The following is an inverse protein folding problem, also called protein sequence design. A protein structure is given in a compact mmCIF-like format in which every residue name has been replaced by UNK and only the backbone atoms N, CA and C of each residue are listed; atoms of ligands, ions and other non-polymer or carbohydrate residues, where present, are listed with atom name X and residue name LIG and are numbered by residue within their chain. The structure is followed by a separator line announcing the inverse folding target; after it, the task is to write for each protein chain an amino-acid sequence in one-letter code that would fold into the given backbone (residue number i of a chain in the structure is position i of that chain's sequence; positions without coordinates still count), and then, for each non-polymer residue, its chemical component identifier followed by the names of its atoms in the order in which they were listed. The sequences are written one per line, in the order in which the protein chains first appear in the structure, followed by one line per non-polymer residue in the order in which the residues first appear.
data_IF_030268293875
#
_entry.id   IF_030268293875
#
_cell.length_a   1.000
_cell.length_b   1.000
_cell.length_c   1.000
_cell.angle_alpha   90.00
_cell.angle_beta   90.00
_cell.angle_gamma   90.00
#
_symmetry.space_group_name_H-M   'P 1'
#
loop_
_entity.id
_entity.type
_entity.pdbx_description
1 polymer ?
#
# COMPACT_ATOMS: atom_id res chain seq x y z
N UNK A 1 7.84 61.64 -64.70
CA UNK A 1 8.28 61.35 -63.55
C UNK A 1 7.58 61.35 -62.77
N UNK A 2 7.41 59.55 -61.96
CA UNK A 2 6.64 59.42 -61.19
C UNK A 2 7.44 58.29 -60.47
N UNK A 3 7.67 58.83 -59.19
CA UNK A 3 8.07 57.44 -58.66
C UNK A 3 6.77 56.58 -57.63
N UNK A 4 7.11 55.10 -57.56
CA UNK A 4 6.27 54.33 -56.63
C UNK A 4 6.83 54.10 -55.53
N UNK A 5 6.61 54.34 -54.80
CA UNK A 5 6.53 53.71 -53.29
C UNK A 5 6.09 52.54 -53.02
N UNK A 6 6.91 51.28 -53.14
CA UNK A 6 5.89 49.87 -52.79
C UNK A 6 6.58 50.01 -51.28
N UNK A 7 5.44 49.69 -50.76
CA UNK A 7 5.21 49.61 -49.30
C UNK A 7 4.89 48.27 -48.94
N UNK A 8 5.64 47.50 -48.02
CA UNK A 8 6.05 46.02 -47.67
C UNK A 8 5.17 45.99 -46.54
N UNK A 9 4.20 45.33 -46.92
CA UNK A 9 3.51 44.53 -45.39
C UNK A 9 4.45 43.60 -45.01
N UNK A 10 5.08 43.56 -43.88
CA UNK A 10 5.66 42.71 -42.91
C UNK A 10 3.96 41.83 -42.33
N UNK A 11 3.94 40.23 -42.16
CA UNK A 11 3.12 39.53 -42.05
C UNK A 11 3.82 39.38 -40.31
N UNK A 12 3.01 39.57 -39.25
CA UNK A 12 3.89 38.80 -38.08
C UNK A 12 3.05 37.52 -38.21
N UNK A 13 3.71 36.55 -38.03
CA UNK A 13 3.04 35.57 -37.82
C UNK A 13 3.25 35.50 -35.71
N UNK A 14 2.74 35.38 -35.18
CA UNK A 14 2.54 34.86 -34.01
C UNK A 14 2.28 33.53 -33.99
N UNK A 15 3.27 33.10 -33.32
CA UNK A 15 3.97 30.99 -33.21
C UNK A 15 3.12 31.33 -31.87
N UNK A 16 2.01 30.96 -31.48
CA UNK A 16 1.41 30.66 -29.95
C UNK A 16 2.04 29.10 -29.64
N UNK A 17 2.97 28.96 -29.08
CA UNK A 17 3.43 27.97 -28.36
C UNK A 17 2.73 27.47 -27.22
N UNK A 18 1.55 26.24 -27.87
CA UNK A 18 1.10 25.74 -27.11
C UNK A 18 2.22 24.60 -25.76
N UNK A 19 2.36 25.69 -24.61
CA UNK A 19 3.24 24.79 -23.70
C UNK A 19 2.70 23.33 -23.30
N UNK A 20 2.67 21.88 -23.33
CA UNK A 20 1.95 21.00 -22.97
C UNK A 20 1.86 21.23 -21.64
N UNK A 21 0.42 21.88 -21.15
CA UNK A 21 0.34 21.35 -19.73
C UNK A 21 1.20 19.81 -19.21
N UNK A 22 2.19 19.66 -18.79
CA UNK A 22 2.54 18.90 -17.65
C UNK A 22 1.47 18.38 -16.43
N UNK A 23 1.02 17.42 -17.19
CA UNK A 23 0.21 16.47 -16.05
C UNK A 23 1.11 16.34 -15.02
N UNK A 24 0.72 16.65 -13.84
CA UNK A 24 1.41 16.63 -12.54
C UNK A 24 1.54 15.12 -12.76
N UNK A 25 2.08 14.19 -12.38
CA UNK A 25 2.37 13.23 -12.15
C UNK A 25 1.19 13.02 -10.73
N UNK A 26 0.29 12.25 -10.79
CA UNK A 26 -0.21 11.51 -9.64
C UNK A 26 0.73 11.37 -8.39
N UNK A 27 1.29 12.17 -7.35
CA UNK A 27 1.81 11.53 -6.36
C UNK A 27 1.55 10.47 -5.90
N UNK A 28 2.06 9.66 -4.90
CA UNK A 28 1.89 8.35 -4.48
C UNK A 28 0.54 8.09 -3.28
N UNK A 29 -0.10 7.37 -3.55
CA UNK A 29 -1.41 7.25 -2.87
C UNK A 29 -1.69 7.43 -1.86
N UNK A 30 -2.36 7.68 -1.48
CA UNK A 30 -2.08 7.43 0.46
C UNK A 30 -3.81 7.05 0.70
N UNK A 31 -3.78 5.70 1.57
CA UNK A 31 -5.41 5.49 2.00
C UNK A 31 -4.85 5.38 3.28
N UNK A 32 -6.32 5.62 3.78
CA UNK A 32 -6.54 5.75 5.59
C UNK A 32 -7.44 4.34 5.64
N UNK A 33 -6.77 3.55 6.96
CA UNK A 33 -7.70 2.54 7.45
C UNK A 33 -8.04 3.02 9.07
N UNK A 34 -9.24 2.81 9.19
CA UNK A 34 -10.11 3.43 9.98
C UNK A 34 -9.99 2.02 10.61
N UNK A 35 -9.71 1.94 11.65
CA UNK A 35 -9.61 0.64 12.60
C UNK A 35 -10.58 0.64 13.91
N UNK A 36 -10.69 -0.25 14.62
CA UNK A 36 -11.31 -0.49 15.98
C UNK A 36 -10.62 -0.04 17.01
N UNK A 37 -9.26 0.30 16.51
CA UNK A 37 -7.98 0.82 17.91
C UNK A 37 -7.69 2.57 17.00
N UNK A 38 -8.00 3.28 16.40
CA UNK A 38 -7.97 3.95 15.60
C UNK A 38 -7.36 4.12 14.43
N UNK A 39 -7.01 5.45 13.95
CA UNK A 39 -6.89 5.48 12.42
C UNK A 39 -5.15 5.04 11.91
N UNK A 40 -4.91 4.33 10.83
CA UNK A 40 -3.39 4.49 9.98
C UNK A 40 -3.15 4.69 8.63
N UNK A 41 -2.66 6.03 8.47
CA UNK A 41 -2.44 6.07 7.33
C UNK A 41 -1.11 5.84 6.80
N UNK A 42 -1.35 5.27 5.50
CA UNK A 42 -0.29 4.90 4.22
C UNK A 42 -0.45 5.64 3.25
N UNK A 43 0.76 5.70 2.94
CA UNK A 43 1.80 6.25 1.51
C UNK A 43 2.35 4.83 1.02
N UNK A 44 1.45 4.77 -0.38
CA UNK A 44 2.31 3.76 -1.22
C UNK A 44 3.04 4.12 -2.38
N UNK A 45 4.54 3.47 -2.47
CA UNK A 45 4.97 3.36 -3.29
C UNK A 45 5.00 2.66 -4.80
N UNK A 46 3.67 3.83 -5.43
CA UNK A 46 3.83 3.03 -7.15
C UNK A 46 4.53 3.12 -7.77
N UNK A 47 6.10 3.60 -7.65
CA UNK A 47 6.83 3.54 -8.78
C UNK A 47 7.94 2.40 -8.32
N UNK A 48 7.67 2.08 -7.37
CA UNK A 48 8.98 0.80 -6.66
C UNK A 48 8.32 -0.31 -6.73
N UNK A 49 6.85 -0.14 -6.89
CA UNK A 49 5.71 -1.41 -6.47
C UNK A 49 4.42 -1.37 -6.96
N UNK A 50 4.35 -1.20 -8.52
CA UNK A 50 3.28 -0.84 -9.34
C UNK A 50 2.30 -2.02 -8.85
N UNK A 51 2.34 -3.29 -9.08
CA UNK A 51 1.74 -4.38 -9.00
C UNK A 51 0.72 -4.49 -7.83
N UNK A 52 1.89 -4.26 -6.71
CA UNK A 52 1.22 -4.34 -4.95
C UNK A 52 0.43 -3.18 -4.74
N UNK A 53 1.14 -2.03 -4.89
CA UNK A 53 0.01 -0.88 -4.87
C UNK A 53 -1.04 -1.14 -5.34
N UNK A 54 -1.40 -1.27 -6.94
CA UNK A 54 -2.60 -1.24 -7.42
C UNK A 54 -3.39 -2.37 -7.21
N UNK A 55 -2.76 -3.71 -6.99
CA UNK A 55 -3.70 -5.10 -6.04
C UNK A 55 -3.82 -4.46 -4.95
N UNK A 56 -3.66 -3.82 -3.78
CA UNK A 56 -3.71 -3.20 -2.60
C UNK A 56 -4.76 -2.20 -2.85
N UNK A 57 -4.91 -1.38 -3.81
CA UNK A 57 -6.02 -0.24 -3.91
C UNK A 57 -7.09 -1.00 -4.52
N UNK A 58 -6.51 -1.98 -5.57
CA UNK A 58 -7.82 -2.41 -5.83
C UNK A 58 -8.76 -2.84 -5.17
N UNK A 59 -8.39 -3.71 -3.51
CA UNK A 59 -8.81 -4.32 -2.70
C UNK A 59 -9.67 -3.32 -1.75
N UNK A 60 -9.28 -2.05 -1.50
CA UNK A 60 -10.06 -1.30 -0.93
C UNK A 60 -11.02 -0.39 -1.57
N UNK A 61 -10.70 -0.29 -2.87
CA UNK A 61 -11.87 0.28 -3.61
C UNK A 61 -12.73 -0.46 -3.87
N UNK A 62 -12.67 -1.85 -3.88
CA UNK A 62 -13.85 -2.67 -3.74
C UNK A 62 -14.75 -3.05 -2.45
N UNK A 63 -14.07 -2.01 -1.82
CA UNK A 63 -14.53 -2.44 -0.09
C UNK A 63 -14.24 -3.96 0.86
N UNK A 64 -13.39 -4.49 0.02
CA UNK A 64 -12.68 -6.15 0.58
C UNK A 64 -12.34 -5.78 1.78
N UNK A 65 -11.36 -5.15 2.47
CA UNK A 65 -10.95 -4.93 3.57
C UNK A 65 -12.21 -4.13 4.91
N UNK A 66 -13.11 -4.32 4.38
CA UNK A 66 -13.91 -3.84 5.39
C UNK A 66 -14.03 -4.65 6.49
N UNK A 67 -14.62 -4.84 7.21
CA UNK A 67 -14.83 -5.78 8.22
C UNK A 67 -14.15 -6.78 8.19
N UNK A 68 -12.59 -6.85 7.78
CA UNK A 68 -11.34 -7.55 8.25
C UNK A 68 -10.76 -7.58 9.47
N UNK A 69 -10.01 -8.03 10.03
CA UNK A 69 -9.59 -8.01 10.50
C UNK A 69 -7.84 -8.21 10.89
N UNK A 70 -6.67 -7.38 11.99
CA UNK A 70 -5.79 -7.76 11.80
C UNK A 70 -5.65 -9.29 13.07
N UNK A 71 -5.67 -9.84 12.24
CA UNK A 71 -5.95 -11.73 12.97
C UNK A 71 -4.74 -12.26 13.26
N UNK A 72 -3.49 -11.43 12.85
CA UNK A 72 -2.06 -12.15 13.81
C UNK A 72 -1.10 -10.90 14.25
N UNK A 73 -1.22 -10.62 15.20
CA UNK A 73 -0.11 -9.40 15.79
C UNK A 73 1.10 -9.98 17.01
N UNK A 74 2.13 -9.44 16.54
CA UNK A 74 3.10 -9.95 17.36
C UNK A 74 4.17 -9.10 17.51
N UNK A 75 4.23 -8.71 18.94
CA UNK A 75 5.12 -7.84 19.48
C UNK A 75 6.34 -7.82 19.05
N UNK A 76 7.08 -6.19 18.93
CA UNK A 76 8.21 -6.85 18.19
C UNK A 76 8.99 -7.04 17.07
N UNK A 77 7.97 -7.63 16.16
CA UNK A 77 7.72 -7.63 15.11
C UNK A 77 6.66 -7.24 13.57
N UNK A 78 5.38 -7.52 13.39
CA UNK A 78 4.47 -7.15 13.00
C UNK A 78 2.84 -7.42 13.38
N UNK A 79 2.22 -6.63 12.35
CA UNK A 79 1.03 -6.87 12.52
C UNK A 79 0.02 -7.10 11.26
N UNK A 80 -0.42 -8.51 10.99
CA UNK A 80 -0.84 -8.48 9.58
C UNK A 80 -2.31 -8.91 9.49
N UNK A 81 -2.93 -8.37 8.54
CA UNK A 81 -4.58 -8.71 8.40
C UNK A 81 -4.43 -8.57 7.19
N UNK A 82 -6.41 -7.89 6.63
CA UNK A 82 -6.86 -8.13 5.50
C UNK A 82 -7.35 -9.43 4.30
N UNK A 83 -7.54 -10.53 5.43
CA UNK A 83 -7.68 -11.22 4.89
C UNK A 83 -9.15 -12.38 5.48
N UNK A 84 -9.08 -11.99 6.37
CA UNK A 84 -10.37 -12.77 7.73
C UNK A 84 -11.13 -11.92 8.15
N UNK A 85 -12.34 -12.28 8.75
CA UNK A 85 -13.53 -12.03 9.18
C UNK A 85 -13.49 -12.09 10.55
N UNK A 86 -14.04 -11.25 11.57
CA UNK A 86 -13.91 -11.03 12.92
C UNK A 86 -14.78 -12.80 13.78
N UNK A 87 -14.74 -13.95 12.67
CA UNK A 87 -15.39 -15.05 12.95
C UNK A 87 -14.06 -15.70 12.54
N UNK A 88 -12.76 -15.60 12.08
CA UNK A 88 -12.00 -15.92 11.79
C UNK A 88 -12.07 -17.07 10.20
N UNK A 89 -12.98 -16.52 9.50
CA UNK A 89 -13.46 -16.74 8.30
C UNK A 89 -13.17 -16.25 6.93
N UNK A 90 -11.39 -17.29 6.32
CA UNK A 90 -11.34 -16.25 5.19
C UNK A 90 -11.92 -15.55 4.11
N UNK A 91 -11.97 -14.77 3.35
CA UNK A 91 -12.61 -14.06 2.23
C UNK A 91 -11.51 -14.55 1.15
N UNK A 92 -12.58 -14.83 0.46
CA UNK A 92 -11.98 -15.23 -1.26
C UNK A 92 -11.35 -13.93 -1.59
N UNK A 93 -10.19 -13.83 -1.74
CA UNK A 93 -9.21 -13.61 -2.42
C UNK A 93 -9.13 -13.29 -4.40
N UNK A 94 -8.90 -12.35 -4.58
CA UNK A 94 -8.61 -12.16 -6.46
C UNK A 94 -6.91 -13.53 -6.86
N UNK A 95 -6.99 -13.61 -7.72
CA UNK A 95 -5.77 -14.54 -8.11
C UNK A 95 -4.46 -13.93 -7.74
N UNK A 96 -3.84 -14.48 -7.41
CA UNK A 96 -2.14 -14.21 -6.59
C UNK A 96 -1.41 -13.18 -7.91
N UNK A 97 -0.55 -12.63 -6.84
CA UNK A 97 0.20 -11.33 -7.61
C UNK A 97 2.20 -11.37 -7.89
N UNK A 98 2.82 -11.32 -8.74
CA UNK A 98 3.83 -11.06 -8.57
C UNK A 98 4.54 -10.73 -7.63
N UNK A 99 5.58 -11.73 -7.39
CA UNK A 99 6.43 -10.65 -5.98
C UNK A 99 7.35 -9.30 -6.30
N UNK A 100 7.27 -8.74 -5.58
CA UNK A 100 7.79 -7.01 -6.11
C UNK A 100 9.56 -7.07 -4.99
N UNK A 101 9.45 -7.99 -4.28
CA UNK A 101 9.96 -8.01 -3.02
C UNK A 101 11.43 -7.15 -3.07
N UNK A 102 12.37 -7.61 -4.64
CA UNK A 102 13.22 -7.18 -5.08
C UNK A 102 13.41 -5.85 -5.75
N UNK A 103 11.95 -5.19 -5.21
CA UNK A 103 12.37 -3.90 -5.63
C UNK A 103 13.44 -2.62 -5.11
N UNK A 104 14.25 -3.35 -4.30
CA UNK A 104 15.16 -2.30 -3.35
C UNK A 104 14.69 -1.93 -1.58
N UNK A 105 12.83 -2.01 -1.85
CA UNK A 105 12.79 -1.51 -0.71
C UNK A 105 13.02 -2.57 0.48
N UNK A 106 13.25 -2.03 1.65
CA UNK A 106 13.34 -3.08 3.20
C UNK A 106 12.52 -3.22 3.97
N UNK A 107 11.87 -4.35 4.63
CA UNK A 107 11.24 -4.46 5.70
C UNK A 107 11.60 -3.83 7.10
N UNK A 108 11.56 -2.67 7.04
CA UNK A 108 11.91 -1.55 8.13
C UNK A 108 10.62 -0.82 8.90
N UNK A 109 10.90 -0.85 10.37
CA UNK A 109 9.88 -0.54 10.91
C UNK A 109 8.60 0.58 10.47
N UNK A 110 7.77 0.55 10.34
CA UNK A 110 6.25 1.49 9.71
C UNK A 110 6.22 1.11 8.39
N UNK A 111 6.83 0.30 7.39
CA UNK A 111 6.92 -0.63 6.30
C UNK A 111 5.20 -1.59 6.22
N UNK A 112 4.67 -1.37 4.98
CA UNK A 112 3.58 -1.96 4.71
C UNK A 112 4.59 -2.94 3.59
N UNK A 113 4.04 -4.05 3.38
CA UNK A 113 4.32 -5.11 2.80
C UNK A 113 3.53 -6.67 2.72
N UNK A 114 3.23 -7.31 1.64
CA UNK A 114 2.44 -8.23 1.25
C UNK A 114 3.06 -9.24 2.21
N UNK A 115 1.75 -10.31 2.78
CA UNK A 115 1.85 -11.35 3.03
C UNK A 115 1.85 -12.68 1.79
N UNK A 116 2.06 -14.03 2.15
CA UNK A 116 2.16 -14.82 1.17
C UNK A 116 2.43 -16.19 1.70
N UNK A 117 1.91 -17.34 1.10
CA UNK A 117 2.59 -18.76 1.70
C UNK A 117 3.59 -18.79 1.38
N UNK A 118 4.29 -19.84 1.10
CA UNK A 118 5.95 -20.45 1.14
C UNK A 118 6.16 -20.15 -0.76
N UNK A 119 5.12 -20.30 -1.57
CA UNK A 119 4.85 -19.64 -2.72
C UNK A 119 5.26 -18.30 -3.07
N UNK A 120 6.52 -17.74 -3.59
CA UNK A 120 6.56 -16.34 -3.54
C UNK A 120 6.00 -15.64 -4.69
N UNK A 121 5.48 -16.11 -5.52
CA UNK A 121 4.06 -15.45 -6.04
C UNK A 121 2.86 -15.77 -5.71
N UNK A 122 2.11 -15.74 -4.25
CA UNK A 122 1.29 -16.34 -3.86
C UNK A 122 0.49 -14.99 -2.90
N UNK A 123 0.81 -14.29 -2.85
CA UNK A 123 0.35 -12.81 -2.51
C UNK A 123 -1.35 -12.22 -2.83
N UNK A 124 -2.44 -12.62 -1.85
CA UNK A 124 -3.19 -11.80 -2.34
C UNK A 124 -3.49 -10.65 -1.82
N UNK A 125 -4.44 -10.72 -0.53
CA UNK A 125 -5.15 -9.80 -0.06
C UNK A 125 -4.37 -9.61 1.15
N UNK A 126 -3.80 -10.27 1.52
CA UNK A 126 -3.16 -9.76 2.95
C UNK A 126 -1.98 -9.51 3.44
N UNK A 127 -1.73 -8.36 4.36
CA UNK A 127 -0.98 -7.31 4.37
C UNK A 127 -0.31 -7.55 6.08
N UNK A 128 1.00 -6.85 6.21
CA UNK A 128 1.55 -6.64 7.32
C UNK A 128 2.29 -5.32 7.62
N UNK A 129 1.99 -5.16 8.58
CA UNK A 129 3.01 -3.89 9.15
C UNK A 129 4.00 -3.99 9.94
N UNK A 130 4.96 -3.77 9.52
CA UNK A 130 6.11 -4.02 10.34
C UNK A 130 6.28 -3.15 11.70
N UNK A 131 6.55 -3.41 12.75
CA UNK A 131 6.70 -2.64 13.81
C UNK A 131 7.67 -2.82 14.60
N UNK A 132 9.24 -2.93 13.85
CA UNK A 132 10.37 -3.51 13.85
C UNK A 132 11.09 -3.30 12.88
N UNK A 133 12.52 -3.50 13.02
CA UNK A 133 13.17 -3.46 11.37
C UNK A 133 13.14 -5.34 11.58
N UNK A 134 12.99 -5.89 10.16
CA UNK A 134 12.60 -7.28 10.08
C UNK A 134 13.97 -7.55 8.29
N UNK A 135 15.15 -7.41 8.56
CA UNK A 135 15.90 -7.54 7.81
C UNK A 135 15.65 -8.94 7.27
N UNK A 136 15.46 -10.33 7.80
CA UNK A 136 15.41 -10.74 7.36
C UNK A 136 14.18 -11.58 6.45
N UNK A 137 12.83 -10.83 6.38
CA UNK A 137 12.54 -10.50 5.36
C UNK A 137 12.62 -9.99 4.03
N UNK A 138 13.73 -9.19 4.10
CA UNK A 138 14.38 -8.31 2.49
C UNK A 138 14.65 -9.60 1.72
N UNK A 139 13.86 -9.51 0.29
CA UNK A 139 14.97 -9.74 -0.67
C UNK A 139 16.16 -10.68 -0.59
N UNK A 140 16.20 -11.69 -0.38
CA UNK A 140 17.95 -12.22 -0.90
C UNK A 140 18.43 -12.35 1.10
N UNK A 141 17.68 -12.23 2.06
CA UNK A 141 18.22 -12.66 3.04
C UNK A 141 18.03 -13.91 3.69
N UNK A 142 16.66 -14.67 3.61
CA UNK A 142 16.47 -15.95 3.70
C UNK A 142 16.22 -16.62 2.53
N UNK A 143 15.34 -15.99 1.84
CA UNK A 143 14.26 -16.18 0.27
C UNK A 143 14.44 -14.96 -0.56
N UNK A 144 12.91 -14.96 -1.09
CA UNK A 144 13.49 -14.12 -2.49
C UNK A 144 12.19 -13.13 -1.83
N UNK A 145 11.84 -13.08 -0.60
CA UNK A 145 11.58 -12.06 0.69
C UNK A 145 9.81 -11.48 0.07
N UNK A 146 9.61 -10.60 1.18
CA UNK A 146 8.53 -9.99 1.12
C UNK A 146 7.78 -8.63 0.85
N UNK A 147 7.54 -8.59 -0.32
CA UNK A 147 7.27 -7.04 -1.24
C UNK A 147 6.95 -6.27 -0.31
N UNK A 148 7.62 -5.01 -0.09
CA UNK A 148 7.40 -3.93 0.49
C UNK A 148 6.64 -2.60 -0.69
N UNK A 149 5.40 -2.23 -0.16
CA UNK A 149 4.85 -1.49 -0.99
C UNK A 149 4.63 0.15 -0.47
N UNK A 150 5.15 0.07 0.66
CA UNK A 150 4.40 1.77 0.88
C UNK A 150 5.01 1.54 2.59
N UNK A 151 4.20 2.85 3.11
CA UNK A 151 4.63 2.80 4.52
C UNK A 151 3.30 3.66 5.65
N UNK A 152 3.76 3.39 6.36
CA UNK A 152 2.89 4.30 7.93
C UNK A 152 3.33 6.09 7.70
N UNK A 153 2.83 6.48 7.52
CA UNK A 153 3.03 8.18 7.68
C UNK A 153 2.06 8.52 8.84
N UNK A 154 1.08 8.17 9.38
CA UNK A 154 0.02 8.68 10.67
C UNK A 154 -0.47 7.62 11.19
N UNK A 155 -0.29 7.69 12.36
CA UNK A 155 -0.87 6.24 13.41
C UNK A 155 0.51 5.41 13.85
N UNK A 156 1.42 5.33 13.57
CA UNK A 156 2.30 4.39 13.98
C UNK A 156 1.98 3.39 15.17
N UNK A 157 1.86 4.52 16.35
CA UNK A 157 1.46 4.80 17.71
C UNK A 157 0.27 3.59 17.73
N UNK A 158 -0.85 3.37 16.63
CA UNK A 158 -1.98 3.07 16.54
C UNK A 158 -1.51 1.21 16.32
N UNK A 159 -0.61 1.18 15.33
CA UNK A 159 0.22 -0.25 14.98
C UNK A 159 1.03 -0.64 16.25
N UNK A 160 1.85 0.17 17.03
CA UNK A 160 1.91 -0.39 18.20
C UNK A 160 1.76 -1.26 19.29
N UNK A 161 0.17 -0.02 18.89
CA UNK A 161 -0.91 -0.55 20.21
C UNK A 161 -1.51 -2.07 19.68
N UNK A 162 -1.50 -1.69 18.79
CA UNK A 162 -2.32 -3.55 18.20
C UNK A 162 -1.46 -4.39 18.37
N UNK A 163 0.14 -4.27 17.98
CA UNK A 163 0.72 -4.90 17.98
C UNK A 163 1.30 -5.58 19.63
N UNK A 164 0.56 -5.17 20.44
CA UNK A 164 0.49 -5.40 22.05
C UNK A 164 -0.78 -5.79 22.43
N UNK A 165 -1.99 -5.89 22.04
CA UNK A 165 -3.22 -6.31 21.90
C UNK A 165 -2.53 -8.54 23.49
N UNK A 166 -3.75 -8.14 24.14
CA UNK A 166 -3.74 -9.62 24.17
C UNK A 166 -4.02 -10.93 22.64
N UNK A 167 -3.75 -12.38 22.75
CA UNK A 167 -3.63 -13.00 21.81
C UNK A 167 -3.87 -14.37 22.30
N UNK A 168 -4.37 -15.18 21.44
CA UNK A 168 -4.56 -16.61 21.74
C UNK A 168 -4.32 -17.20 20.53
N UNK A 169 -4.76 -18.87 20.36
CA UNK A 169 -4.60 -19.51 19.14
C UNK A 169 -6.10 -19.77 19.07
N UNK A 170 -6.64 -19.79 17.70
CA UNK A 170 -7.73 -20.23 17.24
C UNK A 170 -7.86 -21.08 16.26
N UNK A 171 -7.70 -22.63 16.99
CA UNK A 171 -7.42 -23.75 15.45
C UNK A 171 -6.08 -23.26 15.16
N UNK A 172 -6.00 -23.38 13.93
CA UNK A 172 -4.37 -23.49 13.27
C UNK A 172 -3.85 -22.16 13.35
N UNK A 173 -4.82 -21.28 13.80
CA UNK A 173 -4.29 -19.87 13.82
C UNK A 173 -3.41 -19.20 15.33
N UNK A 174 -2.14 -18.80 15.16
CA UNK A 174 -1.49 -18.71 16.28
C UNK A 174 -1.67 -17.11 16.05
N UNK A 175 -1.29 -16.51 17.73
CA UNK A 175 -1.31 -15.12 17.66
C UNK A 175 -2.45 -13.91 17.64
N UNK A 176 -3.63 -14.58 17.45
CA UNK A 176 -4.78 -14.00 17.02
C UNK A 176 -5.55 -13.24 17.76
N UNK A 177 -5.79 -11.85 18.17
CA UNK A 177 -6.22 -10.98 19.26
C UNK A 177 -7.30 -11.37 19.48
N UNK A 178 -7.50 -11.35 20.97
CA UNK A 178 -8.41 -12.17 21.91
C UNK A 178 -9.73 -11.67 21.80
N UNK A 179 -9.09 -10.27 21.68
CA UNK A 179 -10.46 -8.49 21.16
C UNK A 179 -10.17 -8.49 19.88
N UNK A 180 -11.29 -8.87 18.88
CA UNK A 180 -10.80 -8.79 17.60
C UNK A 180 -10.35 -7.47 17.55
N UNK A 181 -9.26 -6.90 16.29
CA UNK A 181 -9.32 -5.59 15.90
C UNK A 181 -9.57 -5.30 14.47
N UNK A 182 -10.94 -4.76 14.11
CA UNK A 182 -11.28 -4.74 13.19
C UNK A 182 -10.84 -3.40 12.23
N UNK A 183 -10.45 -3.92 10.92
CA UNK A 183 -10.48 -2.43 9.82
C UNK A 183 -11.85 -2.19 9.49
N UNK A 184 -12.60 -1.11 9.98
CA UNK A 184 -13.76 -1.26 9.63
C UNK A 184 -13.78 -0.15 8.28
N UNK A 185 -13.26 0.42 7.47
CA UNK A 185 -13.39 0.95 6.64
C UNK A 185 -11.44 1.13 5.85
N UNK A 186 -11.56 1.46 4.88
CA UNK A 186 -10.59 1.39 3.71
C UNK A 186 -10.67 2.29 2.97
N UNK A 187 -10.08 3.44 2.97
CA UNK A 187 -10.11 4.61 1.82
C UNK A 187 -8.62 5.21 1.04
N UNK A 188 -8.82 5.22 -0.21
CA UNK A 188 -8.25 6.03 -0.93
C UNK A 188 -8.20 7.59 -0.67
N UNK A 189 -7.41 8.20 -0.23
CA UNK A 189 -7.50 9.49 0.39
C UNK A 189 -7.39 10.39 -1.39
N UNK A 190 -7.93 11.75 -1.25
CA UNK A 190 -8.10 12.32 -2.30
C UNK A 190 -6.41 12.97 -2.62
#
# INVERSE_FOLDING_TARGET
MFKSTLAAMAAVFALSALSPAAMAAKGDPHVLLTTSAGNIELELDKQKAPVSVQNFVDYVNSGFYNNTTFHRVIPGFMIQGGGFTEQMQQKKPNPPIKNEADNGLRNTRGTIAMARTADKDSATSQFFINVADNAFLDHGQRDFGYAVFGKVVKGMDVADNISQVPTHDVGPYQNVPSKPVVILSAKVLP
#
